data_IF_286885465127
#
_entry.id   IF_286885465127
#
_cell.length_a   1.000
_cell.length_b   1.000
_cell.length_c   1.000
_cell.angle_alpha   90.00
_cell.angle_beta   90.00
_cell.angle_gamma   90.00
#
_symmetry.space_group_name_H-M   'P 1'
#
loop_
_entity.id
_entity.type
_entity.pdbx_description
1 polymer ?
#
# COMPACT_ATOMS: atom_id res chain seq x y z
N UNK A 1 -14.01 -22.85 -2.62
CA UNK A 1 -12.91 -22.44 -2.28
C UNK A 1 -12.51 -22.11 -1.38
N UNK A 2 -12.65 -20.54 -0.89
CA UNK A 2 -12.29 -20.16 0.29
C UNK A 2 -13.08 -20.68 1.70
N UNK A 3 -13.97 -21.47 1.33
CA UNK A 3 -14.71 -22.38 2.49
C UNK A 3 -13.18 -22.79 3.91
N UNK A 4 -12.04 -23.29 3.06
CA UNK A 4 -11.16 -23.96 4.39
C UNK A 4 -10.10 -22.47 5.05
N UNK A 5 -10.89 -21.40 4.56
CA UNK A 5 -10.42 -19.88 5.65
C UNK A 5 -11.43 -19.47 6.18
N UNK A 6 -12.71 -20.30 6.34
CA UNK A 6 -13.84 -19.86 7.03
C UNK A 6 -13.74 -19.60 8.33
N UNK A 7 -13.26 -18.65 9.24
CA UNK A 7 -12.90 -18.04 10.49
C UNK A 7 -11.93 -18.08 10.48
N UNK A 8 -10.78 -17.97 9.46
CA UNK A 8 -9.28 -17.94 9.73
C UNK A 8 -8.99 -16.18 8.81
N UNK A 9 -8.33 -15.49 9.91
CA UNK A 9 -7.52 -14.09 9.30
C UNK A 9 -6.24 -14.73 8.25
N UNK A 10 -6.24 -13.83 7.56
CA UNK A 10 -5.16 -14.17 6.15
C UNK A 10 -4.07 -12.86 7.09
N UNK A 11 -2.89 -13.28 6.86
CA UNK A 11 -2.12 -12.33 6.75
C UNK A 11 -1.16 -11.55 6.01
N UNK A 12 -1.54 -10.12 5.62
CA UNK A 12 -1.04 -9.61 4.42
C UNK A 12 -0.08 -8.10 4.39
N UNK A 13 0.67 -7.71 3.65
CA UNK A 13 1.40 -6.60 3.86
C UNK A 13 0.95 -5.43 2.79
N UNK A 14 0.91 -4.34 3.10
CA UNK A 14 1.34 -3.05 2.45
C UNK A 14 2.35 -2.29 2.83
N UNK A 15 2.55 -1.97 1.69
CA UNK A 15 4.03 -1.25 1.33
C UNK A 15 3.68 -0.02 0.79
N UNK A 16 4.08 0.97 1.53
CA UNK A 16 3.70 2.57 1.43
C UNK A 16 4.99 3.25 1.85
N UNK A 17 4.41 5.10 1.94
CA UNK A 17 5.99 5.47 2.49
C UNK A 17 4.92 6.53 3.33
N UNK A 18 5.06 7.08 4.26
CA UNK A 18 4.30 7.37 5.67
C UNK A 18 4.67 8.64 6.13
N UNK A 19 4.34 9.49 5.98
CA UNK A 19 4.20 10.97 7.29
C UNK A 19 3.91 10.10 8.62
N UNK A 20 4.79 10.94 9.35
CA UNK A 20 4.88 10.95 10.84
C UNK A 20 3.18 10.44 11.32
N UNK A 21 2.39 11.56 10.82
CA UNK A 21 0.58 11.73 11.55
C UNK A 21 0.12 10.54 10.93
N UNK A 22 0.39 9.72 9.79
CA UNK A 22 0.07 8.88 8.54
C UNK A 22 -0.05 7.59 9.48
N UNK A 23 0.88 6.85 10.14
CA UNK A 23 1.13 6.53 10.96
C UNK A 23 0.23 6.32 11.89
N UNK A 24 0.31 7.47 12.78
CA UNK A 24 -0.75 7.48 14.20
C UNK A 24 -2.07 7.34 13.49
N UNK A 25 -2.32 7.43 12.49
CA UNK A 25 -3.66 7.46 12.14
C UNK A 25 -4.30 5.77 11.47
N UNK A 26 -3.26 5.23 11.06
CA UNK A 26 -3.19 3.89 10.37
C UNK A 26 -3.49 2.90 12.06
N UNK A 27 -2.67 3.35 13.03
CA UNK A 27 -2.87 3.05 13.93
C UNK A 27 -3.92 3.03 14.86
N UNK A 28 -4.88 4.12 14.88
CA UNK A 28 -6.36 4.45 15.41
C UNK A 28 -7.22 3.81 14.49
N UNK A 29 -6.64 3.62 13.41
CA UNK A 29 -8.22 3.68 12.30
C UNK A 29 -8.22 2.48 11.39
N UNK A 30 -6.73 2.10 11.07
CA UNK A 30 -6.75 1.27 10.39
C UNK A 30 -6.12 1.57 9.01
N UNK A 31 -6.34 0.52 7.92
CA UNK A 31 -6.31 0.98 6.46
C UNK A 31 -7.92 1.03 5.85
N UNK A 32 -7.55 2.56 5.62
CA UNK A 32 -8.69 2.72 4.87
C UNK A 32 -9.05 2.50 2.94
N UNK A 33 -10.04 2.28 2.44
CA UNK A 33 -10.11 1.90 0.82
C UNK A 33 -10.05 3.81 0.32
N UNK A 34 -9.15 3.12 -0.50
CA UNK A 34 -8.71 4.34 -1.59
C UNK A 34 -9.75 5.21 -2.03
N UNK A 35 -10.03 6.69 -1.65
CA UNK A 35 -11.18 7.38 -1.99
C UNK A 35 -10.64 8.45 -2.67
N UNK A 36 -11.06 9.09 -3.58
CA UNK A 36 -11.17 11.01 -3.81
C UNK A 36 -10.58 11.50 -2.31
N UNK A 37 -11.65 11.37 -1.25
CA UNK A 37 -11.45 12.14 -0.68
C UNK A 37 -10.29 11.88 0.31
N UNK A 38 -10.30 9.99 0.76
CA UNK A 38 -8.79 9.64 1.01
C UNK A 38 -7.60 10.62 0.85
N UNK A 39 -7.08 10.62 -0.12
CA UNK A 39 -5.98 11.38 -1.33
C UNK A 39 -6.43 12.50 -1.18
N UNK A 40 -7.57 13.42 -1.38
CA UNK A 40 -7.21 15.14 -0.65
C UNK A 40 -6.92 15.31 0.76
N UNK A 41 -7.49 14.48 1.70
CA UNK A 41 -7.25 14.35 3.40
C UNK A 41 -5.91 14.37 3.68
N UNK A 42 -4.98 13.32 2.71
CA UNK A 42 -3.76 13.45 2.72
C UNK A 42 -2.99 14.60 2.23
N UNK A 43 -2.90 14.52 0.86
CA UNK A 43 -2.84 16.00 0.56
C UNK A 43 -3.11 17.14 1.40
N UNK A 44 -3.68 17.19 1.83
CA UNK A 44 -4.53 18.75 2.98
C UNK A 44 -3.49 18.69 3.84
N UNK A 45 -3.78 17.63 4.32
CA UNK A 45 -2.80 17.02 5.65
C UNK A 45 -1.26 17.61 5.65
N UNK A 46 -0.57 17.24 4.53
CA UNK A 46 0.75 17.29 4.07
C UNK A 46 1.21 18.99 3.54
N UNK A 47 -0.11 19.62 2.98
CA UNK A 47 0.32 20.66 2.91
C UNK A 47 -0.40 22.00 4.43
N UNK A 48 -0.68 21.39 4.91
CA UNK A 48 -1.02 22.09 6.57
C UNK A 48 0.01 22.05 7.24
N UNK A 49 0.76 20.98 7.29
CA UNK A 49 1.44 20.61 7.92
C UNK A 49 3.15 20.94 7.75
N UNK A 50 2.96 21.87 6.26
CA UNK A 50 4.18 22.32 5.24
C UNK A 50 5.46 21.34 5.22
N UNK A 51 4.47 20.48 4.44
CA UNK A 51 5.63 19.63 3.63
C UNK A 51 5.43 19.32 2.28
N UNK A 52 4.18 19.97 1.69
CA UNK A 52 3.91 20.75 0.38
C UNK A 52 3.95 22.19 0.38
N UNK A 53 4.55 22.35 -0.58
CA UNK A 53 4.81 24.17 -0.89
C UNK A 53 3.11 24.52 -1.99
N UNK A 54 2.58 25.34 -1.66
CA UNK A 54 1.32 25.53 -2.33
C UNK A 54 1.32 25.10 -3.88
N UNK A 55 2.39 25.77 -4.22
CA UNK A 55 2.33 24.87 -5.87
C UNK A 55 2.33 23.45 -6.04
N UNK A 56 3.40 22.53 -5.15
CA UNK A 56 3.33 21.12 -4.98
C UNK A 56 1.59 20.72 -4.91
N UNK A 57 1.44 21.22 -3.65
CA UNK A 57 -0.28 20.61 -3.20
C UNK A 57 -1.03 20.85 -4.33
N UNK A 58 -1.11 21.85 -5.13
CA UNK A 58 -2.24 22.08 -6.47
C UNK A 58 -1.72 21.65 -7.29
N UNK A 59 -0.46 21.53 -7.90
CA UNK A 59 -0.14 20.36 -8.97
C UNK A 59 -0.66 18.88 -8.52
N UNK A 60 -0.13 18.13 -7.45
CA UNK A 60 -1.20 16.89 -6.70
C UNK A 60 -2.28 16.60 -6.31
N UNK A 61 -3.14 18.09 -6.68
CA UNK A 61 -4.60 17.80 -6.02
C UNK A 61 -5.17 17.61 -7.73
N UNK A 62 -4.90 18.34 -9.00
CA UNK A 62 -5.40 18.20 -10.13
C UNK A 62 -4.89 17.24 -10.93
N UNK A 63 -3.61 16.42 -10.27
CA UNK A 63 -2.84 15.67 -11.02
C UNK A 63 -2.71 13.80 -10.11
N UNK A 64 -3.49 13.27 -9.63
CA UNK A 64 -3.99 12.69 -9.52
C UNK A 64 -4.67 11.04 -9.95
N UNK A 65 -4.52 9.59 -9.45
CA UNK A 65 -5.37 8.86 -9.76
C UNK A 65 -6.82 8.63 -9.88
N UNK A 66 -7.47 9.64 -8.69
CA UNK A 66 -8.83 9.38 -8.57
C UNK A 66 -9.14 11.21 -9.58
N UNK A 67 -8.43 11.52 -10.30
CA UNK A 67 -9.17 12.30 -10.73
C UNK A 67 -9.68 12.08 -12.19
N UNK A 68 -10.54 12.68 -12.94
CA UNK A 68 -11.20 11.70 -14.23
C UNK A 68 -10.06 12.13 -14.85
N UNK A 69 -9.88 11.11 -15.82
CA UNK A 69 -9.17 11.22 -16.72
C UNK A 69 -7.49 11.16 -16.74
N UNK A 70 -6.77 10.78 -15.42
CA UNK A 70 -5.95 10.63 -14.81
C UNK A 70 -4.97 9.19 -14.39
N UNK A 71 -6.36 8.38 -14.66
CA UNK A 71 -6.14 7.28 -13.84
C UNK A 71 -5.12 6.49 -14.35
N UNK A 72 -3.93 5.99 -13.38
CA UNK A 72 -2.76 5.22 -13.55
C UNK A 72 -2.95 3.79 -14.04
N UNK A 73 -2.24 2.99 -14.24
CA UNK A 73 -2.66 1.92 -14.60
C UNK A 73 -3.12 0.59 -13.21
N UNK A 74 -4.27 0.23 -13.98
CA UNK A 74 -5.06 -0.31 -12.72
C UNK A 74 -6.30 0.83 -12.39
N UNK A 75 -7.53 -0.06 -11.76
CA UNK A 75 -8.57 0.63 -11.09
C UNK A 75 -8.13 0.44 -9.58
N UNK A 76 -7.31 1.35 -8.66
CA UNK A 76 -6.49 1.45 -7.67
C UNK A 76 -7.69 1.77 -6.66
N UNK A 77 -9.26 2.64 -6.84
CA UNK A 77 -10.41 3.43 -6.41
C UNK A 77 -10.84 1.80 -5.50
N UNK A 78 -11.32 2.29 -4.18
CA UNK A 78 -11.59 0.86 -3.65
C UNK A 78 -11.48 0.14 -3.26
N UNK A 79 -9.97 -0.19 -3.21
CA UNK A 79 -9.46 -1.12 -2.29
C UNK A 79 -8.07 -0.52 -1.56
N UNK A 80 -7.41 -1.85 -0.64
CA UNK A 80 -6.32 -1.80 -0.03
C UNK A 80 -5.56 -2.90 -0.39
N UNK A 81 -4.38 -2.33 -1.59
CA UNK A 81 -3.75 -3.20 -2.14
C UNK A 81 -2.29 -3.94 -0.64
N UNK A 82 -2.55 -5.44 -1.02
CA UNK A 82 -1.41 -5.72 -0.23
C UNK A 82 -0.85 -7.24 -1.32
N UNK A 83 -0.31 -7.66 -0.39
CA UNK A 83 0.44 -9.23 -0.61
C UNK A 83 0.17 -10.33 0.24
N UNK A 84 0.29 -11.24 0.14
CA UNK A 84 0.04 -12.63 1.03
C UNK A 84 1.86 -13.20 1.51
N UNK A 85 2.94 -12.88 0.59
CA UNK A 85 3.99 -13.39 1.08
C UNK A 85 5.09 -12.27 0.96
N UNK A 86 6.18 -12.41 2.11
CA UNK A 86 7.43 -12.03 2.63
C UNK A 86 8.35 -12.13 0.76
N UNK A 87 7.84 -12.80 0.31
CA UNK A 87 8.71 -12.94 -1.65
C UNK A 87 8.26 -11.81 -1.82
N UNK A 88 6.93 -11.01 -2.32
CA UNK A 88 7.22 -9.62 -2.67
C UNK A 88 8.17 -8.98 -1.94
N UNK A 89 8.61 -8.60 -0.89
CA UNK A 89 9.59 -7.99 -0.28
C UNK A 89 11.29 -8.45 -0.49
N UNK A 90 11.20 -9.92 -0.58
CA UNK A 90 12.91 -9.84 -0.64
C UNK A 90 12.99 -10.02 -2.65
N UNK A 91 12.37 -10.28 -3.48
CA UNK A 91 12.45 -10.60 -4.37
C UNK A 91 11.72 -9.19 -5.42
N UNK A 92 11.41 -7.95 -4.78
CA UNK A 92 10.90 -6.89 -5.40
C UNK A 92 9.73 -7.31 -6.17
N UNK A 93 8.97 -8.42 -6.47
CA UNK A 93 8.21 -9.12 -7.70
C UNK A 93 6.82 -8.42 -8.16
N UNK A 94 6.61 -7.38 -7.61
CA UNK A 94 5.29 -6.42 -8.15
C UNK A 94 5.31 -4.83 -7.80
N UNK A 95 6.49 -4.35 -7.66
CA UNK A 95 6.48 -3.05 -7.50
C UNK A 95 6.62 -2.17 -6.39
N UNK A 96 7.24 -3.23 -5.32
CA UNK A 96 6.82 -2.92 -3.92
C UNK A 96 8.12 -1.73 -3.90
N UNK A 97 9.35 -1.60 -4.36
CA UNK A 97 10.27 -0.99 -4.63
C UNK A 97 9.60 0.72 -4.70
N UNK A 98 8.52 0.73 -5.67
CA UNK A 98 8.31 2.27 -6.00
C UNK A 98 7.52 2.84 -4.70
N UNK A 99 6.55 1.86 -4.24
CA UNK A 99 5.57 1.57 -3.29
C UNK A 99 6.18 2.56 -1.90
N UNK A 100 7.64 2.06 -1.42
CA UNK A 100 8.42 2.05 -0.54
C UNK A 100 9.10 3.35 -1.04
N UNK A 101 9.51 3.74 -2.37
CA UNK A 101 10.52 4.95 -2.23
C UNK A 101 9.72 6.24 -2.64
N UNK A 102 8.72 6.42 -2.96
CA UNK A 102 7.48 7.75 -3.20
C UNK A 102 6.41 7.79 -2.43
N UNK A 103 6.06 8.99 -1.58
CA UNK A 103 5.39 8.74 -1.05
C UNK A 103 4.13 8.87 -1.51
N UNK A 104 2.81 9.15 -0.90
CA UNK A 104 1.38 9.03 -1.37
C UNK A 104 0.87 7.84 -1.96
N UNK A 105 1.56 6.77 -2.19
CA UNK A 105 1.26 5.82 -3.00
C UNK A 105 1.11 6.16 -4.59
N UNK A 106 0.44 4.49 -5.67
CA UNK A 106 -0.03 4.62 -6.49
C UNK A 106 -1.02 5.78 -6.78
N UNK A 107 -1.79 5.92 -6.09
CA UNK A 107 -2.82 7.08 -6.19
C UNK A 107 -2.05 8.55 -6.44
N UNK A 108 -0.87 8.63 -5.82
CA UNK A 108 -0.79 10.47 -6.04
C UNK A 108 0.89 10.04 -6.96
N UNK A 109 1.98 9.32 -6.50
CA UNK A 109 3.00 9.76 -7.65
C UNK A 109 3.08 9.08 -8.75
N UNK A 110 2.18 8.12 -9.11
CA UNK A 110 2.27 7.35 -10.51
C UNK A 110 2.20 8.44 -11.93
N UNK A 111 1.82 9.10 -11.59
CA UNK A 111 1.77 10.30 -12.82
C UNK A 111 2.87 11.06 -12.52
N UNK A 112 3.68 11.14 -11.37
CA UNK A 112 4.55 11.90 -11.28
C UNK A 112 6.12 11.30 -11.41
N UNK A 113 6.48 10.33 -11.06
CA UNK A 113 7.57 9.50 -10.63
C UNK A 113 8.10 9.31 -11.69
N UNK A 114 8.09 8.86 -13.16
CA UNK A 114 8.90 8.84 -14.20
C UNK A 114 9.24 9.92 -14.83
N UNK A 115 8.25 11.28 -15.19
CA UNK A 115 7.95 12.54 -15.78
C UNK A 115 8.41 14.02 -15.16
N UNK A 116 7.98 13.76 -13.56
CA UNK A 116 8.02 15.04 -13.14
C UNK A 116 9.50 15.30 -12.83
N UNK A 117 10.31 16.30 -13.15
CA UNK A 117 11.92 16.58 -12.33
C UNK A 117 11.70 16.85 -11.18
N UNK A 118 10.53 17.73 -10.92
CA UNK A 118 10.40 18.77 -9.43
C UNK A 118 10.01 17.82 -8.25
N UNK A 119 8.45 17.08 -9.18
CA UNK A 119 8.06 16.59 -7.99
C UNK A 119 8.43 15.03 -7.63
N UNK A 120 9.30 14.25 -8.41
CA UNK A 120 9.41 13.24 -8.27
C UNK A 120 10.60 13.25 -7.14
N UNK A 121 11.37 13.84 -6.81
CA UNK A 121 12.35 14.06 -5.95
C UNK A 121 11.42 14.57 -4.93
N UNK A 122 10.85 15.16 -5.02
CA UNK A 122 9.85 15.63 -3.59
C UNK A 122 8.97 14.77 -2.74
N UNK A 123 8.29 13.66 -3.75
CA UNK A 123 7.54 12.50 -3.42
C UNK A 123 8.51 11.95 -2.85
N UNK A 124 10.18 11.53 -3.11
CA UNK A 124 10.77 10.63 -2.40
C UNK A 124 11.45 10.69 -1.36
N UNK A 125 11.46 12.50 -0.96
CA UNK A 125 11.72 13.29 0.28
C UNK A 125 10.85 12.91 1.40
N UNK A 126 9.82 12.91 1.28
CA UNK A 126 8.85 12.91 1.85
C UNK A 126 8.23 11.14 2.98
N UNK A 127 8.30 11.43 4.09
CA UNK A 127 8.00 10.39 4.89
C UNK A 127 8.85 9.30 5.16
N UNK A 128 8.93 8.18 5.86
CA UNK A 128 9.45 7.50 5.90
C UNK A 128 8.59 5.60 5.44
N UNK A 129 9.87 5.21 4.51
CA UNK A 129 9.13 3.81 3.89
C UNK A 129 8.58 2.61 5.16
N UNK A 130 7.71 2.00 4.93
CA UNK A 130 6.54 1.12 6.01
C UNK A 130 6.27 0.48 5.08
N UNK A 131 6.51 -0.96 5.72
CA UNK A 131 5.38 -2.31 5.79
C UNK A 131 4.79 -2.33 6.75
N UNK A 132 3.48 -2.20 6.34
CA UNK A 132 1.99 -2.67 7.49
C UNK A 132 1.89 -3.95 7.23
N UNK A 133 1.92 -4.48 8.04
CA UNK A 133 1.12 -5.78 8.51
C UNK A 133 -0.16 -6.13 8.76
N UNK A 134 -1.38 -6.42 8.03
CA UNK A 134 -2.52 -6.83 8.36
C UNK A 134 -3.30 -8.22 8.15
N UNK A 135 -4.34 -8.62 8.86
CA UNK A 135 -4.90 -9.38 8.98
C UNK A 135 -5.62 -9.55 8.36
N UNK A 136 -6.32 -10.19 7.12
CA UNK A 136 -7.64 -9.97 6.24
C UNK A 136 -8.43 -10.95 6.42
N UNK A 137 -9.95 -10.63 7.02
CA UNK A 137 -11.05 -11.67 6.77
C UNK A 137 -10.91 -11.37 4.72
N UNK A 138 -11.10 -12.66 4.33
CA UNK A 138 -11.32 -12.95 2.97
C UNK A 138 -12.96 -13.32 3.01
N UNK A 139 -13.70 -13.02 3.93
CA UNK A 139 -15.19 -13.57 4.02
C UNK A 139 -15.96 -12.57 4.16
N UNK A 140 -14.77 -11.60 4.90
CA UNK A 140 -15.55 -10.11 5.07
C UNK A 140 -16.47 -9.37 3.69
N UNK A 141 -18.11 -9.10 4.17
CA UNK A 141 -19.01 -8.27 2.91
C UNK A 141 -18.04 -7.19 2.34
N UNK A 142 -18.05 -7.02 1.15
CA UNK A 142 -17.80 -5.76 0.44
C UNK A 142 -18.85 -5.75 -0.69
N UNK A 143 -18.81 -4.46 -1.19
CA UNK A 143 -19.43 -4.12 -2.44
C UNK A 143 -19.05 -4.40 -3.60
N UNK A 144 -17.89 -5.04 -3.58
CA UNK A 144 -17.27 -5.88 -4.51
C UNK A 144 -16.33 -6.78 -4.16
N UNK A 145 -16.29 -8.20 -5.18
CA UNK A 145 -15.34 -9.22 -4.25
C UNK A 145 -13.81 -9.09 -4.23
N UNK A 146 -13.39 -9.59 -3.55
CA UNK A 146 -11.86 -9.32 -3.13
C UNK A 146 -11.39 -9.91 -4.39
N UNK A 147 -10.33 -9.32 -4.73
CA UNK A 147 -9.16 -10.14 -5.89
C UNK A 147 -7.81 -10.68 -5.06
N UNK A 148 -7.71 -11.65 -5.75
CA UNK A 148 -6.00 -12.32 -5.23
C UNK A 148 -5.71 -13.12 -6.39
N UNK A 149 -4.55 -12.44 -6.80
CA UNK A 149 -3.74 -13.09 -8.48
C UNK A 149 -1.93 -13.47 -7.81
N UNK A 150 -1.59 -13.88 -8.54
CA UNK A 150 -2.04 -15.10 -8.63
C UNK A 150 -3.01 -15.96 -7.55
N UNK A 151 -3.95 -16.78 -7.60
CA UNK A 151 -4.88 -17.11 -6.78
C UNK A 151 -4.41 -17.68 -5.35
N UNK A 152 -5.37 -17.96 -4.14
CA UNK A 152 -4.83 -17.88 -3.02
C UNK A 152 -4.52 -19.59 -2.94
N UNK A 153 -4.95 -20.43 -3.91
CA UNK A 153 -4.31 -21.66 -3.51
C UNK A 153 -3.24 -22.10 -4.71
N UNK A 154 -2.79 -21.31 -5.95
CA UNK A 154 -1.53 -21.26 -6.23
C UNK A 154 -0.73 -20.99 -5.58
N UNK A 155 -0.79 -19.95 -4.84
CA UNK A 155 0.33 -19.45 -3.23
C UNK A 155 0.37 -20.77 -2.07
N UNK A 156 -0.96 -21.27 -1.78
CA UNK A 156 -1.10 -22.60 -0.88
C UNK A 156 -0.20 -23.42 -1.63
N UNK A 157 -0.49 -24.04 -2.61
CA UNK A 157 0.31 -25.85 -3.75
C UNK A 157 1.41 -25.26 -3.48
N UNK A 158 2.18 -23.94 -4.38
CA UNK A 158 3.46 -23.19 -4.32
C UNK A 158 4.22 -23.35 -3.42
N UNK A 159 3.80 -22.59 -2.56
CA UNK A 159 4.22 -22.87 -0.66
C UNK A 159 4.81 -24.19 -0.55
N UNK A 160 3.45 -25.02 -0.35
CA UNK A 160 3.38 -26.70 -0.06
C UNK A 160 4.42 -27.53 -0.94
N UNK A 161 4.60 -27.02 -1.95
CA UNK A 161 5.27 -27.61 -3.16
C UNK A 161 7.18 -26.94 -2.64
N UNK A 162 7.37 -25.94 -2.34
CA UNK A 162 8.79 -25.86 -1.76
C UNK A 162 8.66 -24.52 -3.30
N UNK A 163 7.68 -24.38 -4.22
CA UNK A 163 8.04 -23.19 -5.05
C UNK A 163 8.17 -22.33 -4.56
N UNK A 164 8.93 -20.97 -4.85
CA UNK A 164 9.40 -20.12 -4.68
C UNK A 164 9.67 -19.22 -5.93
N UNK A 165 9.36 -17.54 -6.10
CA UNK A 165 8.28 -16.86 -5.22
C UNK A 165 6.77 -17.18 -5.21
N UNK A 166 6.66 -18.05 -4.14
CA UNK A 166 5.18 -18.05 -3.78
C UNK A 166 4.58 -16.91 -3.19
N UNK A 167 3.96 -15.88 -3.78
CA UNK A 167 2.99 -14.49 -3.99
C UNK A 167 1.85 -14.51 -4.11
N UNK A 168 1.15 -13.70 -3.86
CA UNK A 168 0.30 -13.06 -4.65
C UNK A 168 -0.17 -11.38 -4.24
N UNK A 169 -0.90 -10.50 -5.25
CA UNK A 169 -1.41 -9.73 -4.87
C UNK A 169 -3.24 -9.97 -4.39
N UNK A 170 -3.39 -9.31 -3.33
CA UNK A 170 -4.72 -9.07 -2.71
C UNK A 170 -5.05 -7.29 -2.91
N UNK A 171 -6.40 -7.11 -3.68
CA UNK A 171 -7.12 -6.26 -3.87
C UNK A 171 -8.13 -6.49 -3.21
N UNK A 172 -8.22 -5.86 -1.72
CA UNK A 172 -8.84 -5.99 -0.72
C UNK A 172 -10.12 -5.13 -0.28
N UNK A 173 -11.38 -5.28 -0.83
CA UNK A 173 -12.49 -4.34 -1.30
C UNK A 173 -13.09 -4.06 0.22
N UNK A 174 -12.53 -4.02 0.88
CA UNK A 174 -13.13 -3.31 2.82
C UNK A 174 -12.01 -2.67 3.46
N UNK A 175 -12.51 -1.94 4.28
CA UNK A 175 -11.35 -0.95 4.96
C UNK A 175 -10.81 -2.19 5.98
N UNK A 176 -9.72 -1.88 6.64
CA UNK A 176 -8.96 -3.16 7.61
C UNK A 176 -9.54 -2.47 8.97
N UNK A 177 -9.77 -2.48 9.87
CA UNK A 177 -9.94 -2.22 11.00
C UNK A 177 -8.99 -1.95 12.00
N UNK A 178 -8.64 -1.36 13.05
CA UNK A 178 -7.11 -0.92 13.45
C UNK A 178 -6.43 -2.58 14.19
N UNK A 179 -7.36 -2.91 15.44
CA UNK A 179 -7.38 -3.97 15.91
C UNK A 179 -7.00 -5.22 15.12
N UNK A 180 -7.21 -4.82 13.35
CA UNK A 180 -6.02 -5.95 12.55
C UNK A 180 -4.95 -5.48 12.06
N UNK A 181 -4.39 -4.42 12.56
CA UNK A 181 -2.84 -3.67 12.18
C UNK A 181 -2.27 -4.87 13.22
N UNK A 182 -1.63 -5.69 12.37
CA UNK A 182 -0.52 -6.37 13.44
C UNK A 182 0.53 -5.87 13.56
N UNK A 183 0.93 -5.01 12.80
CA UNK A 183 2.63 -4.00 12.75
C UNK A 183 2.75 -3.10 12.12
N UNK A 184 3.66 -2.28 12.18
CA UNK A 184 3.86 -1.43 11.19
C UNK A 184 5.57 -1.20 11.66
N UNK A 185 6.37 -1.47 10.34
CA UNK A 185 7.70 -1.44 10.72
C UNK A 185 8.41 -0.63 9.04
N UNK A 186 9.13 0.28 9.73
CA UNK A 186 10.25 0.43 8.45
C UNK A 186 11.99 0.76 9.05
N UNK A 187 12.49 1.40 8.54
CA UNK A 187 14.30 0.99 8.47
C UNK A 187 14.72 1.10 9.60
N UNK A 188 15.88 0.29 10.19
CA UNK A 188 15.76 -0.23 11.54
C UNK A 188 14.89 -0.44 12.30
N UNK A 189 13.94 -1.43 11.86
CA UNK A 189 13.33 -2.24 12.85
C UNK A 189 13.75 -3.80 12.09
N UNK A 190 13.73 -4.50 13.08
CA UNK A 190 14.23 -6.10 12.31
C UNK A 190 13.53 -6.64 11.32
N UNK A 191 12.23 -6.49 11.59
CA UNK A 191 11.10 -6.79 10.46
C UNK A 191 11.47 -6.38 9.19
N UNK A 192 11.74 -4.92 9.12
CA UNK A 192 11.84 -4.10 7.60
C UNK A 192 13.24 -4.34 7.36
N UNK A 193 14.42 -4.57 8.54
CA UNK A 193 15.66 -4.97 8.09
C UNK A 193 16.11 -6.14 7.37
N UNK A 194 15.32 -7.12 7.51
CA UNK A 194 15.37 -8.58 7.29
C UNK A 194 15.51 -8.57 5.40
N UNK A 195 15.11 -7.40 4.81
CA UNK A 195 14.72 -7.54 3.91
C UNK A 195 16.10 -6.68 2.73
N UNK A 196 16.80 -7.17 2.26
CA UNK A 196 17.88 -6.70 1.38
C UNK A 196 17.50 -5.70 0.76
N UNK A 197 17.63 -4.71 -0.06
CA UNK A 197 17.57 -3.89 -0.95
C UNK A 197 16.12 -2.75 -0.99
N UNK A 198 15.19 -3.39 0.25
CA UNK A 198 14.57 -2.25 0.61
C UNK A 198 14.77 -0.59 0.47
N UNK A 199 14.38 0.35 0.30
CA UNK A 199 14.80 1.95 0.79
C UNK A 199 15.21 1.92 2.13
N UNK A 200 16.13 2.88 2.20
CA UNK A 200 16.80 3.10 3.61
C UNK A 200 15.45 4.83 3.63
N UNK A 201 15.87 5.18 5.27
CA UNK A 201 14.86 6.02 5.63
C UNK A 201 15.06 7.32 4.41
#
# INVERSE_FOLDING_TARGET
MLRCLDGRLVRARHATRLLDHEEGAIRAQGLRLLTADLVNDRLDQAHRLGYLSDAEHESLRVNNCTVPGHRGMGRREDQVCLTLSTAAMAHNSHGGYRLLSYWGGEAIYWNHCDNDRDLAPKLQSLGTPVIVTALLDLATPAASRHLIFPSMVHVLVGKALGYGPADADVFYRASIPAHRIESIVSPGDADYDRFPGLPPR
#
